data_IF_755062374086
#
_entry.id   IF_755062374086
#
_cell.length_a   1.000
_cell.length_b   1.000
_cell.length_c   1.000
_cell.angle_alpha   90.00
_cell.angle_beta   90.00
_cell.angle_gamma   90.00
#
_symmetry.space_group_name_H-M   'P 1'
#
loop_
_entity.id
_entity.type
_entity.pdbx_description
1 polymer ?
#
# COMPACT_ATOMS: atom_id res chain seq x y z
N UNK A 1 -6.36 -4.63 24.94
CA UNK A 1 -4.93 -5.67 24.46
C UNK A 1 -5.32 -6.48 23.11
N UNK A 2 -6.49 -6.74 22.55
CA UNK A 2 -6.51 -7.56 21.34
C UNK A 2 -6.47 -6.47 20.17
N UNK A 3 -7.13 -5.30 20.30
CA UNK A 3 -7.42 -3.92 19.32
C UNK A 3 -5.96 -3.40 18.61
N UNK A 4 -4.99 -3.45 19.74
CA UNK A 4 -3.82 -3.22 19.55
C UNK A 4 -2.65 -4.15 18.49
N UNK A 5 -3.17 -5.17 19.28
CA UNK A 5 -2.51 -6.41 18.17
C UNK A 5 -3.25 -6.11 16.76
N UNK A 6 -4.58 -6.19 16.64
CA UNK A 6 -5.22 -5.97 15.11
C UNK A 6 -4.89 -4.69 14.45
N UNK A 7 -4.56 -3.27 15.19
CA UNK A 7 -4.14 -2.23 14.36
C UNK A 7 -2.58 -2.67 13.68
N UNK A 8 -1.41 -3.12 14.65
CA UNK A 8 -0.68 -3.69 14.37
C UNK A 8 -0.40 -4.50 13.28
N UNK A 9 -1.28 -5.74 12.72
CA UNK A 9 -1.35 -6.28 12.14
C UNK A 9 -1.63 -5.96 10.50
N UNK A 10 -2.95 -4.73 10.77
CA UNK A 10 -3.10 -3.62 9.67
C UNK A 10 -2.26 -2.95 9.24
N UNK A 11 -1.07 -2.45 9.90
CA UNK A 11 0.00 -1.77 9.18
C UNK A 11 0.96 -2.56 8.42
N UNK A 12 0.96 -3.62 9.57
CA UNK A 12 2.09 -4.44 8.72
C UNK A 12 1.60 -5.03 7.45
N UNK A 13 0.59 -5.47 7.19
CA UNK A 13 -0.35 -5.95 5.90
C UNK A 13 -0.35 -4.58 4.89
N UNK A 14 -0.61 -3.53 4.97
CA UNK A 14 -0.61 -2.25 4.52
C UNK A 14 0.80 -1.95 4.47
N UNK A 15 1.55 -2.37 4.96
CA UNK A 15 3.14 -2.30 4.20
C UNK A 15 3.36 -3.17 3.37
N UNK A 16 2.99 -4.61 3.70
CA UNK A 16 3.14 -5.41 2.58
C UNK A 16 2.42 -5.44 1.33
N UNK A 17 1.39 -4.56 1.43
CA UNK A 17 0.46 -4.30 0.12
C UNK A 17 1.44 -3.28 -0.62
N UNK A 18 1.87 -2.21 -0.09
CA UNK A 18 2.63 -1.35 -1.00
C UNK A 18 4.04 -2.00 -1.14
N UNK A 19 4.46 -3.13 -0.52
CA UNK A 19 5.53 -3.76 -1.39
C UNK A 19 5.11 -4.34 -2.56
N UNK A 20 4.40 -5.32 -2.56
CA UNK A 20 3.67 -6.04 -3.54
C UNK A 20 3.01 -5.14 -4.21
N UNK A 21 2.71 -3.70 -4.00
CA UNK A 21 2.26 -3.31 -5.46
C UNK A 21 3.79 -2.46 -6.21
N UNK A 22 4.93 -2.84 -5.17
CA UNK A 22 6.01 -1.72 -6.00
C UNK A 22 6.72 -3.30 -6.79
N UNK A 23 6.82 -4.97 -6.23
CA UNK A 23 7.50 -6.14 -6.72
C UNK A 23 6.37 -6.98 -7.26
N UNK A 24 5.20 -6.61 -7.56
CA UNK A 24 4.21 -7.44 -7.47
C UNK A 24 4.35 -7.76 -9.17
N UNK A 25 4.68 -6.85 -10.31
CA UNK A 25 4.91 -6.81 -11.36
C UNK A 25 5.70 -8.33 -11.86
N UNK A 26 6.61 -8.55 -10.98
CA UNK A 26 7.40 -9.91 -11.14
C UNK A 26 6.52 -11.50 -11.27
N UNK A 27 5.42 -11.55 -10.30
CA UNK A 27 4.81 -12.31 -9.63
C UNK A 27 4.02 -12.83 -11.03
N UNK A 28 3.14 -11.37 -11.26
CA UNK A 28 1.99 -11.04 -12.07
C UNK A 28 2.15 -11.95 -13.16
N UNK A 29 3.40 -11.32 -13.65
CA UNK A 29 3.70 -12.44 -15.12
C UNK A 29 3.58 -13.93 -15.08
N UNK A 30 4.15 -14.58 -13.73
CA UNK A 30 3.98 -16.02 -13.80
C UNK A 30 2.50 -16.65 -13.53
N UNK A 31 1.66 -15.66 -12.73
CA UNK A 31 0.34 -15.88 -12.18
C UNK A 31 -0.75 -15.02 -12.45
N UNK A 32 -1.61 -15.25 -13.32
CA UNK A 32 -2.40 -14.58 -14.02
C UNK A 32 -3.37 -14.19 -12.49
N UNK A 33 -3.55 -15.04 -11.64
CA UNK A 33 -4.66 -14.33 -10.10
C UNK A 33 -3.72 -13.34 -9.94
N UNK A 34 -2.53 -13.61 -9.58
CA UNK A 34 -1.46 -12.14 -9.29
C UNK A 34 -1.60 -11.12 -10.04
N UNK A 35 -1.51 -11.27 -11.46
CA UNK A 35 -1.88 -10.14 -12.48
C UNK A 35 -2.80 -9.63 -11.88
N UNK A 36 -4.07 -10.10 -11.81
CA UNK A 36 -5.58 -9.43 -11.39
C UNK A 36 -5.62 -8.23 -10.02
N UNK A 37 -4.76 -9.29 -9.07
CA UNK A 37 -5.39 -8.97 -7.78
C UNK A 37 -4.02 -6.87 -7.89
N UNK A 38 -2.77 -7.52 -8.46
CA UNK A 38 -1.79 -6.64 -8.56
C UNK A 38 -2.65 -5.46 -9.44
N UNK A 39 -2.82 -5.73 -10.42
CA UNK A 39 -3.48 -4.10 -11.37
C UNK A 39 -4.46 -3.79 -10.31
N UNK A 40 -5.62 -4.75 -9.85
CA UNK A 40 -7.03 -3.94 -8.83
C UNK A 40 -6.09 -3.41 -8.07
N UNK A 41 -5.13 -3.74 -7.66
CA UNK A 41 -4.23 -2.72 -6.05
C UNK A 41 -3.51 -1.43 -6.74
N UNK A 42 -2.97 -1.53 -8.14
CA UNK A 42 -2.26 -0.46 -9.01
C UNK A 42 -3.37 0.41 -9.21
N UNK A 43 -4.81 0.47 -9.20
CA UNK A 43 -5.67 0.96 -9.89
C UNK A 43 -6.31 1.68 -8.47
N UNK A 44 -6.32 1.09 -7.56
CA UNK A 44 -7.19 1.18 -6.18
C UNK A 44 -5.99 2.70 -5.74
N UNK A 45 -4.44 2.59 -5.73
CA UNK A 45 -3.68 3.48 -5.20
C UNK A 45 -3.42 4.98 -6.07
N UNK A 46 -3.90 4.04 -7.09
CA UNK A 46 -4.07 5.48 -8.06
C UNK A 46 -5.22 6.44 -8.10
N UNK A 47 -6.08 5.77 -7.99
CA UNK A 47 -7.40 6.70 -7.27
C UNK A 47 -7.42 7.16 -5.82
N UNK A 48 -6.79 6.57 -4.69
CA UNK A 48 -6.59 6.97 -3.34
C UNK A 48 -5.82 8.17 -3.40
N UNK A 49 -4.72 8.56 -4.20
CA UNK A 49 -3.97 8.98 -4.17
C UNK A 49 -4.10 10.75 -5.00
N UNK A 50 -4.70 10.25 -6.34
CA UNK A 50 -4.99 11.23 -7.37
C UNK A 50 -6.55 12.16 -7.06
N UNK A 51 -6.72 11.09 -6.16
CA UNK A 51 -8.63 11.96 -6.33
C UNK A 51 -8.67 11.93 -4.44
N UNK A 52 -7.27 11.99 -3.90
CA UNK A 52 -7.95 12.58 -2.06
C UNK A 52 -8.71 11.54 -1.83
N UNK A 53 -8.87 10.60 -2.08
CA UNK A 53 -9.82 9.42 -1.75
C UNK A 53 -8.96 8.54 -0.43
N UNK A 54 -10.38 8.29 0.58
CA UNK A 54 -9.84 8.06 2.27
C UNK A 54 -9.16 6.33 1.87
N UNK A 55 -7.76 6.16 2.03
CA UNK A 55 -7.38 4.87 2.01
C UNK A 55 -7.95 3.94 3.20
N UNK A 56 -8.75 2.60 2.80
CA UNK A 56 -9.66 2.06 3.65
C UNK A 56 -9.17 1.17 4.76
N UNK A 57 -7.66 1.26 4.59
CA UNK A 57 -6.67 0.44 5.63
C UNK A 57 -6.16 1.13 6.93
N UNK A 58 -6.28 2.72 6.12
CA UNK A 58 -5.76 3.78 7.25
C UNK A 58 -7.03 3.98 8.28
N UNK A 59 -7.97 4.36 7.60
CA UNK A 59 -9.89 3.66 8.02
C UNK A 59 -9.85 3.48 9.24
N UNK A 60 -9.35 2.08 8.87
CA UNK A 60 -9.61 0.56 9.78
C UNK A 60 -8.50 0.25 10.94
N UNK A 61 -7.40 1.09 10.72
CA UNK A 61 -6.52 0.72 11.63
C UNK A 61 -6.87 2.57 12.62
N UNK A 62 -7.16 3.11 12.25
CA UNK A 62 -7.61 4.31 13.35
C UNK A 62 -8.74 3.96 14.26
N UNK A 63 -9.90 3.06 13.01
CA UNK A 63 -10.87 2.76 14.27
C UNK A 63 -10.57 1.62 15.10
N UNK A 64 -9.51 0.66 14.92
CA UNK A 64 -9.30 -0.07 15.40
C UNK A 64 -8.39 0.52 16.89
N UNK A 65 -7.49 1.77 16.78
CA UNK A 65 -6.81 2.39 17.46
C UNK A 65 -7.46 2.82 18.43
N UNK A 66 -8.57 3.51 17.75
CA UNK A 66 -9.61 4.57 18.67
C UNK A 66 -10.49 3.21 19.54
N UNK A 67 -10.87 2.48 19.15
CA UNK A 67 -11.61 1.59 20.06
C UNK A 67 -10.69 0.41 20.80
N UNK A 68 -9.23 0.79 20.90
CA UNK A 68 -8.73 0.08 21.99
C UNK A 68 -8.55 0.95 23.19
N UNK A 69 -8.92 2.30 22.97
CA UNK A 69 -8.32 3.05 23.92
C UNK A 69 -6.76 3.74 23.59
N UNK A 70 -6.81 3.56 22.24
CA UNK A 70 -5.21 3.50 22.10
C UNK A 70 -4.85 4.73 20.95
N UNK A 71 -6.12 5.93 21.78
CA UNK A 71 -6.06 7.01 20.36
C UNK A 71 -4.38 7.78 20.33
N UNK A 72 -3.58 8.08 19.67
CA UNK A 72 -1.96 8.06 20.23
C UNK A 72 -1.36 7.29 20.23
N UNK A 73 -1.41 6.03 20.39
CA UNK A 73 -0.39 5.06 20.88
C UNK A 73 0.28 4.65 19.17
N UNK A 74 1.34 5.14 19.35
CA UNK A 74 2.24 4.71 17.94
C UNK A 74 3.24 4.01 19.04
N UNK A 75 3.09 2.46 18.99
CA UNK A 75 3.24 1.24 19.02
C UNK A 75 4.63 1.34 18.91
N UNK A 76 5.85 1.46 19.63
CA UNK A 76 6.96 1.73 19.50
C UNK A 76 8.29 1.29 18.48
N UNK A 77 7.48 0.47 17.63
CA UNK A 77 8.16 0.01 16.90
C UNK A 77 7.37 -0.04 15.33
N UNK A 78 6.31 -0.69 15.13
CA UNK A 78 5.44 -0.44 13.79
C UNK A 78 5.26 0.90 13.87
N UNK A 79 4.17 1.94 15.21
CA UNK A 79 3.55 2.68 15.16
C UNK A 79 4.95 3.97 15.17
N UNK A 80 6.11 3.69 15.17
CA UNK A 80 6.85 4.53 14.97
C UNK A 80 7.88 4.72 13.26
N UNK A 81 8.08 3.34 12.92
CA UNK A 81 9.00 3.27 11.42
C UNK A 81 8.33 2.84 11.00
N UNK A 82 6.99 2.13 10.74
CA UNK A 82 6.03 1.84 9.36
C UNK A 82 5.37 3.25 9.33
N UNK A 83 4.91 3.54 10.53
CA UNK A 83 3.95 4.53 9.68
C UNK A 83 4.43 5.83 9.08
N UNK A 84 6.06 5.93 9.81
CA UNK A 84 7.02 6.67 8.89
C UNK A 84 7.56 7.05 7.32
N UNK A 85 6.96 5.26 6.94
CA UNK A 85 7.29 5.37 5.70
C UNK A 85 5.74 5.15 5.18
N UNK A 86 5.01 4.76 5.30
CA UNK A 86 3.55 4.33 4.68
C UNK A 86 3.26 6.05 4.90
N UNK A 87 3.35 6.91 5.53
CA UNK A 87 2.83 8.40 5.94
C UNK A 87 4.33 9.41 5.89
N UNK A 88 4.58 9.20 4.88
CA UNK A 88 6.06 9.92 4.24
C UNK A 88 5.45 11.52 3.99
N UNK A 89 5.86 12.35 5.08
CA UNK A 89 5.46 13.73 4.76
C UNK A 89 6.35 14.43 3.45
N UNK A 90 5.68 14.21 2.72
CA UNK A 90 5.61 14.29 1.38
C UNK A 90 4.41 15.42 0.72
N UNK A 91 4.81 16.30 -0.35
CA UNK A 91 3.77 16.95 -0.88
C UNK A 91 2.82 15.54 -1.44
N UNK A 92 1.49 16.44 -1.54
CA UNK A 92 0.64 15.19 -1.94
C UNK A 92 0.53 15.19 -3.78
N UNK A 93 1.19 16.31 -4.64
CA UNK A 93 1.76 16.29 -6.01
C UNK A 93 2.72 15.29 -6.04
N UNK A 94 3.98 14.92 -5.28
CA UNK A 94 4.81 13.91 -5.03
C UNK A 94 4.40 12.66 -4.85
N UNK A 95 3.04 12.44 -4.11
CA UNK A 95 3.16 11.12 -4.09
C UNK A 95 2.15 10.89 -5.25
N UNK A 96 1.18 11.54 -5.83
CA UNK A 96 0.40 11.22 -6.81
C UNK A 96 1.54 10.51 -8.18
N UNK A 97 2.63 12.06 -7.90
CA UNK A 97 3.41 11.39 -9.37
C UNK A 97 4.12 10.21 -9.21
N UNK A 98 4.83 9.67 -7.76
CA UNK A 98 5.23 8.50 -7.85
C UNK A 98 4.64 7.64 -8.20
N UNK A 99 3.19 7.60 -7.71
CA UNK A 99 2.07 6.60 -7.93
C UNK A 99 1.96 6.46 -9.15
N UNK A 100 1.55 7.22 -9.93
CA UNK A 100 1.47 7.70 -11.66
C UNK A 100 2.55 6.81 -12.14
N UNK A 101 3.96 7.38 -11.98
CA UNK A 101 5.49 6.90 -12.53
C UNK A 101 5.00 5.02 -12.09
N UNK A 102 4.89 4.75 -10.50
CA UNK A 102 4.82 3.27 -10.08
C UNK A 102 3.61 1.97 -11.42
N UNK A 103 2.71 2.89 -11.81
CA UNK A 103 1.83 2.24 -12.32
C UNK A 103 2.18 2.41 -13.67
N UNK A 104 2.83 3.23 -14.67
CA UNK A 104 3.41 3.54 -15.98
C UNK A 104 4.47 2.18 -16.18
N UNK A 105 5.79 2.44 -14.88
CA UNK A 105 6.77 1.39 -15.16
C UNK A 105 5.96 -0.41 -15.31
N UNK A 106 5.05 -0.55 -14.03
CA UNK A 106 4.25 -1.88 -13.76
C UNK A 106 3.51 -2.11 -15.19
N UNK A 107 2.75 -1.51 -16.05
CA UNK A 107 2.04 -1.34 -16.81
C UNK A 107 2.90 -1.65 -18.10
N UNK A 108 4.54 -0.83 -18.51
CA UNK A 108 5.09 -1.13 -19.58
C UNK A 108 5.75 -2.39 -19.09
N UNK A 109 6.01 -2.95 -18.05
CA UNK A 109 6.46 -4.34 -17.44
C UNK A 109 5.76 -5.24 -17.76
N UNK A 110 4.22 -5.12 -17.48
CA UNK A 110 3.19 -6.03 -18.08
C UNK A 110 2.82 -6.12 -19.76
N UNK A 111 3.46 -5.29 -20.14
CA UNK A 111 3.26 -4.87 -22.08
C UNK A 111 4.45 -5.81 -22.61
N UNK A 112 5.59 -5.53 -21.88
CA UNK A 112 7.22 -5.74 -22.15
C UNK A 112 6.61 -7.35 -22.74
N UNK A 113 7.07 -7.60 -23.98
CA UNK A 113 6.91 -8.99 -24.33
C UNK A 113 8.14 -9.92 -23.39
N UNK A 114 8.23 -11.29 -22.94
CA UNK A 114 8.78 -11.59 -22.92
C UNK A 114 9.83 -11.96 -23.85
N UNK A 115 11.44 -11.59 -23.10
CA UNK A 115 12.19 -11.98 -24.46
C UNK A 115 12.37 -13.54 -24.49
N UNK A 116 12.07 -14.31 -25.61
CA UNK A 116 12.10 -15.50 -26.07
C UNK A 116 13.79 -15.34 -26.10
N UNK A 117 14.00 -16.23 -25.12
CA UNK A 117 15.89 -17.09 -25.40
C UNK A 117 15.04 -18.35 -26.32
#
# INVERSE_FOLDING_TARGET
>A
MPYAFLADLVVSFHFLWILFLIFGGWWGRRYRWVKRIHLAGLVLAFFVETFDWFCPLTHLEVWLREKGDQAGYSGAFIGHYLNQLIYLDASRSLMALLTILLCLVNAWWYLSPPKRR
#
